data_IF_216418795911
#
_entry.id   IF_216418795911
#
_cell.length_a   1.000
_cell.length_b   1.000
_cell.length_c   1.000
_cell.angle_alpha   90.00
_cell.angle_beta   90.00
_cell.angle_gamma   90.00
#
_symmetry.space_group_name_H-M   'P 1'
#
loop_
_entity.id
_entity.type
_entity.pdbx_description
1 polymer ?
#
# COMPACT_ATOMS: atom_id res chain seq x y z
N UNK A 1 -31.76 -25.72 -3.86
CA UNK A 1 -30.58 -24.93 -4.11
C UNK A 1 -30.51 -24.36 -2.83
N UNK A 2 -28.79 -24.71 -2.65
CA UNK A 2 -27.88 -24.59 -1.23
C UNK A 2 -28.01 -23.31 -0.67
N UNK A 3 -28.94 -23.13 0.34
CA UNK A 3 -28.06 -22.43 1.24
C UNK A 3 -27.07 -22.85 1.74
N UNK A 4 -25.78 -22.00 1.72
CA UNK A 4 -24.68 -21.89 1.65
C UNK A 4 -24.60 -21.20 3.39
N UNK A 5 -24.42 -21.77 3.94
CA UNK A 5 -24.49 -21.85 5.43
C UNK A 5 -23.16 -20.64 5.82
N UNK A 6 -23.48 -19.27 6.01
CA UNK A 6 -21.98 -18.32 6.38
C UNK A 6 -21.45 -18.49 7.24
N UNK A 7 -21.60 -19.41 8.17
CA UNK A 7 -20.63 -19.54 9.69
C UNK A 7 -19.87 -20.86 9.36
N UNK A 8 -20.40 -21.68 8.49
CA UNK A 8 -19.72 -22.69 8.39
C UNK A 8 -18.51 -22.52 6.51
N UNK A 9 -18.74 -21.52 6.13
CA UNK A 9 -18.01 -20.70 5.30
C UNK A 9 -16.86 -19.91 5.65
N UNK A 10 -17.20 -19.32 7.00
CA UNK A 10 -16.17 -18.38 7.30
C UNK A 10 -15.33 -19.13 8.12
N UNK A 11 -15.84 -20.11 8.90
CA UNK A 11 -14.83 -21.60 9.90
C UNK A 11 -13.83 -22.17 9.03
N UNK A 12 -14.13 -22.76 7.85
CA UNK A 12 -13.50 -23.27 6.82
C UNK A 12 -12.34 -22.55 6.49
N UNK A 13 -12.88 -20.95 5.73
CA UNK A 13 -11.96 -19.81 6.02
C UNK A 13 -10.63 -19.99 6.68
N UNK A 14 -11.15 -19.81 7.92
CA UNK A 14 -9.96 -20.00 9.24
C UNK A 14 -9.24 -21.10 9.00
N UNK A 15 -9.84 -21.81 9.26
CA UNK A 15 -8.71 -23.75 8.89
C UNK A 15 -7.89 -23.43 7.99
N UNK A 16 -8.60 -23.19 6.55
CA UNK A 16 -7.84 -22.56 5.39
C UNK A 16 -6.80 -22.34 5.66
N UNK A 17 -7.20 -21.07 5.84
CA UNK A 17 -5.84 -19.71 6.47
C UNK A 17 -4.77 -20.36 7.59
N UNK A 18 -5.37 -21.00 8.79
CA UNK A 18 -4.00 -21.73 9.56
C UNK A 18 -3.48 -23.07 9.03
N UNK A 19 -3.67 -23.50 7.89
CA UNK A 19 -3.26 -24.62 7.46
C UNK A 19 -1.96 -24.50 6.11
N UNK A 20 -2.24 -23.05 5.55
CA UNK A 20 -1.59 -22.60 3.89
C UNK A 20 -0.25 -21.59 4.98
N UNK A 21 0.84 -22.53 3.94
CA UNK A 21 2.20 -21.69 4.48
C UNK A 21 2.49 -20.13 4.66
N UNK A 22 3.17 -19.83 5.06
CA UNK A 22 3.79 -18.32 5.58
C UNK A 22 4.17 -17.97 3.96
N UNK A 23 4.11 -16.88 3.65
CA UNK A 23 4.78 -16.20 2.55
C UNK A 23 5.22 -15.02 2.86
N UNK A 24 6.62 -14.98 2.31
CA UNK A 24 7.39 -13.98 2.43
C UNK A 24 7.95 -13.31 1.39
N UNK A 25 8.09 -12.04 1.21
CA UNK A 25 8.91 -11.38 -0.62
C UNK A 25 9.57 -10.20 0.09
N UNK A 26 10.62 -10.66 -0.60
CA UNK A 26 11.97 -9.17 -0.75
C UNK A 26 11.38 -8.78 -2.01
N UNK A 27 11.08 -7.56 -1.93
CA UNK A 27 11.01 -6.44 -3.37
C UNK A 27 12.23 -5.87 -3.54
N UNK A 28 12.76 -5.34 -4.59
CA UNK A 28 13.55 -4.44 -4.70
C UNK A 28 13.14 -3.48 -6.00
N UNK A 29 13.90 -2.44 -5.59
CA UNK A 29 13.38 -1.02 -6.75
C UNK A 29 14.20 -1.52 -8.41
N UNK A 30 14.74 -2.44 -8.54
CA UNK A 30 15.56 -2.78 -9.69
C UNK A 30 16.17 -4.44 -9.35
N UNK A 31 16.58 -4.86 -10.56
CA UNK A 31 17.87 -5.95 -10.04
C UNK A 31 19.52 -5.11 -9.64
N UNK A 32 20.13 -6.16 -9.24
CA UNK A 32 21.43 -5.47 -8.62
C UNK A 32 21.54 -5.10 -7.29
N UNK A 33 20.16 -4.56 -6.49
CA UNK A 33 19.83 -4.24 -5.16
C UNK A 33 20.02 -5.33 -4.03
N UNK A 34 20.66 -6.44 -4.13
CA UNK A 34 20.96 -8.21 -3.54
C UNK A 34 19.31 -8.64 -3.33
N UNK A 35 18.49 -9.05 -3.62
CA UNK A 35 17.36 -9.07 -3.19
C UNK A 35 17.78 -11.14 -2.94
N UNK A 36 17.81 -11.27 -3.83
CA UNK A 36 18.94 -12.83 -4.15
C UNK A 36 19.50 -13.58 -3.01
N UNK A 37 21.17 -12.47 -3.00
CA UNK A 37 21.97 -12.54 -1.56
C UNK A 37 20.80 -12.62 -0.64
N UNK A 38 20.44 -11.03 -0.31
CA UNK A 38 19.34 -11.44 0.91
C UNK A 38 19.20 -12.65 1.28
N UNK A 39 18.19 -12.95 0.87
CA UNK A 39 17.46 -14.44 0.42
C UNK A 39 18.23 -15.49 0.85
N UNK A 40 19.47 -15.77 0.09
CA UNK A 40 20.24 -16.22 0.33
C UNK A 40 20.86 -16.86 1.91
N UNK A 41 21.09 -15.38 2.83
CA UNK A 41 21.73 -15.30 3.76
C UNK A 41 20.93 -15.60 4.54
N UNK A 42 19.32 -15.42 4.58
CA UNK A 42 18.38 -16.08 5.38
C UNK A 42 17.89 -17.40 5.63
N UNK A 43 18.12 -18.07 4.47
CA UNK A 43 17.84 -19.19 4.08
C UNK A 43 19.35 -19.84 4.62
N UNK A 44 20.26 -19.51 4.66
CA UNK A 44 21.94 -20.11 6.08
C UNK A 44 21.17 -19.80 7.37
N UNK A 45 20.32 -18.37 7.88
CA UNK A 45 20.41 -18.22 9.28
C UNK A 45 19.27 -19.04 9.71
N UNK A 46 18.00 -19.33 8.82
CA UNK A 46 17.11 -20.88 9.27
C UNK A 46 17.69 -22.10 9.32
N UNK A 47 18.57 -22.08 8.44
CA UNK A 47 19.14 -23.50 8.07
C UNK A 47 20.17 -23.71 9.72
N UNK A 48 20.98 -22.68 9.89
CA UNK A 48 21.44 -22.49 11.51
C UNK A 48 20.87 -22.96 12.80
N UNK A 49 19.75 -22.45 12.32
CA UNK A 49 18.55 -22.46 13.60
C UNK A 49 17.63 -23.82 13.96
N UNK A 50 18.31 -24.84 12.35
CA UNK A 50 17.30 -26.11 12.77
C UNK A 50 16.26 -26.47 11.79
N UNK A 51 15.91 -25.05 11.02
CA UNK A 51 14.58 -25.10 10.09
C UNK A 51 15.28 -25.61 9.12
N UNK A 52 14.16 -26.64 8.55
CA UNK A 52 14.46 -27.76 7.36
C UNK A 52 14.22 -26.32 6.14
N UNK A 53 15.22 -25.99 5.50
CA UNK A 53 15.04 -24.72 4.52
C UNK A 53 15.53 -26.03 3.11
N UNK A 54 15.38 -25.60 2.36
CA UNK A 54 15.16 -26.05 0.92
C UNK A 54 15.40 -24.93 -0.11
N UNK A 55 16.50 -24.93 -1.00
CA UNK A 55 16.67 -24.13 -2.25
C UNK A 55 15.55 -24.57 -3.37
N UNK A 56 14.36 -23.97 -3.69
CA UNK A 56 13.48 -24.35 -4.79
C UNK A 56 14.29 -24.27 -6.38
N UNK A 57 14.13 -22.88 -6.63
CA UNK A 57 14.87 -21.70 -7.71
C UNK A 57 15.60 -20.89 -7.36
N UNK A 58 16.87 -20.07 -7.38
CA UNK A 58 17.55 -19.27 -7.65
C UNK A 58 18.40 -19.00 -8.69
N UNK A 59 18.39 -17.88 -9.22
CA UNK A 59 19.14 -17.22 -10.21
C UNK A 59 20.04 -16.72 -10.04
N UNK A 60 21.48 -17.34 -9.83
CA UNK A 60 22.37 -16.57 -9.72
C UNK A 60 22.97 -15.41 -10.65
N UNK A 61 22.71 -15.41 -11.80
CA UNK A 61 23.47 -14.82 -13.07
C UNK A 61 24.84 -14.88 -13.15
N UNK A 62 25.60 -15.85 -12.70
CA UNK A 62 26.85 -15.87 -12.64
C UNK A 62 27.64 -15.53 -11.71
N UNK A 63 27.08 -14.60 -10.90
CA UNK A 63 27.54 -13.81 -9.95
C UNK A 63 28.09 -14.30 -8.56
N UNK A 64 29.55 -14.90 -8.41
CA UNK A 64 30.42 -15.50 -7.81
C UNK A 64 30.06 -15.51 -6.26
N UNK A 65 29.91 -14.09 -5.55
CA UNK A 65 29.66 -13.86 -4.43
C UNK A 65 28.34 -14.61 -3.98
N UNK A 66 27.22 -14.76 -5.04
CA UNK A 66 26.39 -15.11 -5.05
C UNK A 66 25.93 -16.64 -5.37
N UNK A 67 26.95 -17.38 -5.93
CA UNK A 67 26.71 -18.63 -6.69
C UNK A 67 27.57 -19.19 -5.23
N UNK A 68 28.66 -18.98 -4.57
CA UNK A 68 29.04 -19.28 -3.23
C UNK A 68 28.39 -18.91 -2.08
N UNK A 69 27.33 -18.22 -2.02
CA UNK A 69 26.11 -18.73 -0.93
C UNK A 69 25.17 -20.03 -1.24
N UNK A 70 25.18 -19.92 -2.83
CA UNK A 70 24.43 -21.81 -2.29
C UNK A 70 25.16 -22.83 -1.70
N UNK A 71 26.92 -22.95 -1.31
CA UNK A 71 27.72 -23.94 -0.82
C UNK A 71 26.65 -23.90 0.71
N UNK A 72 26.63 -25.58 0.91
CA UNK A 72 26.14 -25.72 2.64
C UNK A 72 24.64 -25.59 2.55
N UNK A 73 23.55 -24.79 1.87
CA UNK A 73 22.24 -25.19 1.53
C UNK A 73 21.71 -25.97 0.64
N UNK A 74 20.67 -27.13 1.45
CA UNK A 74 20.17 -28.20 0.53
C UNK A 74 19.38 -27.90 -0.63
N UNK A 75 19.41 -28.16 -2.10
CA UNK A 75 19.02 -28.14 -3.08
C UNK A 75 18.23 -28.93 -3.64
N UNK A 76 16.92 -28.58 -4.52
CA UNK A 76 15.94 -29.68 -4.97
C UNK A 76 16.58 -29.48 -6.39
N UNK A 77 16.52 -30.27 -6.87
CA UNK A 77 17.33 -30.88 -8.21
C UNK A 77 16.07 -30.30 -9.26
N UNK A 78 16.65 -28.83 -10.04
CA UNK A 78 15.63 -28.84 -10.59
C UNK A 78 15.30 -29.50 -12.16
N UNK A 79 13.89 -29.19 -12.46
CA UNK A 79 12.74 -30.26 -13.41
C UNK A 79 13.79 -29.39 -14.93
N UNK A 80 14.06 -30.66 -15.53
CA UNK A 80 14.95 -29.70 -17.28
C UNK A 80 13.80 -30.55 -18.23
N UNK A 81 13.18 -29.27 -19.09
CA UNK A 81 12.60 -29.12 -20.12
C UNK A 81 13.48 -29.01 -21.32
N UNK A 82 12.73 -29.87 -22.82
CA UNK A 82 13.21 -29.16 -24.11
C UNK A 82 12.37 -28.09 -24.75
N UNK A 83 12.64 -26.41 -24.94
CA UNK A 83 11.82 -25.85 -25.73
C UNK A 83 12.39 -25.72 -26.43
N UNK A 84 11.96 -25.39 -28.05
CA UNK A 84 13.00 -24.66 -28.77
C UNK A 84 14.02 -25.23 -29.08
N UNK A 85 14.28 -26.80 -29.17
CA UNK A 85 15.57 -26.80 -29.33
C UNK A 85 16.71 -26.58 -28.45
N UNK A 86 16.26 -25.99 -27.10
CA UNK A 86 17.10 -25.83 -25.86
C UNK A 86 16.95 -26.41 -24.40
N UNK A 87 17.87 -27.18 -23.51
CA UNK A 87 17.22 -27.74 -22.57
C UNK A 87 17.27 -26.36 -21.55
N UNK A 88 16.17 -26.17 -20.79
CA UNK A 88 15.91 -25.12 -20.00
C UNK A 88 15.42 -25.59 -18.72
N UNK A 89 16.26 -25.00 -17.57
CA UNK A 89 15.50 -25.65 -16.11
C UNK A 89 14.18 -24.83 -15.30
N UNK A 90 13.60 -25.29 -14.70
CA UNK A 90 12.71 -24.75 -14.41
C UNK A 90 11.92 -25.53 -12.98
N UNK A 91 11.54 -24.89 -12.22
CA UNK A 91 11.08 -25.24 -10.56
C UNK A 91 10.54 -26.78 -10.70
N UNK A 92 10.65 -27.55 -9.78
CA UNK A 92 10.14 -28.90 -9.50
C UNK A 92 8.92 -28.58 -8.84
N UNK A 93 8.17 -28.20 -9.09
CA UNK A 93 6.42 -28.02 -7.82
C UNK A 93 6.31 -29.01 -7.06
N UNK A 94 6.53 -30.54 -7.65
CA UNK A 94 5.94 -31.65 -7.48
C UNK A 94 6.95 -32.64 -6.26
N UNK A 95 8.61 -31.85 -6.73
CA UNK A 95 9.68 -32.60 -5.51
C UNK A 95 9.67 -31.21 -4.41
N UNK A 96 9.42 -30.47 -4.54
CA UNK A 96 9.18 -29.25 -3.18
C UNK A 96 7.72 -30.04 -2.81
N UNK A 97 6.89 -30.58 -3.27
CA UNK A 97 5.26 -30.57 -2.81
C UNK A 97 5.66 -31.97 -1.83
N UNK A 98 6.15 -33.00 -2.57
CA UNK A 98 6.69 -34.20 -2.07
C UNK A 98 7.74 -34.76 -0.88
N UNK A 99 8.39 -33.73 -0.84
CA UNK A 99 9.76 -33.56 -0.01
C UNK A 99 9.48 -32.87 1.34
N UNK A 100 8.21 -31.70 1.08
CA UNK A 100 7.19 -30.98 1.92
C UNK A 100 8.62 -30.60 3.05
N UNK A 101 9.95 -29.49 2.65
CA UNK A 101 10.64 -28.78 3.71
C UNK A 101 9.38 -28.05 4.33
N UNK A 102 10.06 -27.03 5.75
CA UNK A 102 9.35 -26.29 6.19
C UNK A 102 9.52 -24.66 5.37
N UNK A 103 10.52 -24.98 4.53
CA UNK A 103 10.28 -23.37 3.80
C UNK A 103 11.28 -23.93 2.77
N UNK A 104 10.95 -23.45 1.50
CA UNK A 104 11.28 -23.26 0.47
C UNK A 104 11.36 -22.00 -0.43
N UNK A 105 13.25 -21.82 -0.51
CA UNK A 105 13.09 -20.23 -1.46
C UNK A 105 13.51 -20.48 -3.15
N UNK A 106 12.15 -19.38 -3.77
CA UNK A 106 11.68 -19.63 -5.07
C UNK A 106 11.87 -17.85 -5.87
N UNK A 107 13.20 -17.65 -6.20
CA UNK A 107 13.45 -16.46 -6.91
C UNK A 107 12.69 -16.28 -8.36
N UNK A 108 12.59 -14.67 -8.50
CA UNK A 108 12.24 -14.65 -9.67
C UNK A 108 11.16 -14.59 -10.19
N UNK A 109 9.76 -14.15 -8.69
CA UNK A 109 8.45 -14.40 -8.51
C UNK A 109 7.69 -14.39 -10.22
N UNK A 110 8.13 -12.93 -11.16
CA UNK A 110 7.45 -12.86 -11.79
C UNK A 110 7.81 -13.52 -13.34
N UNK A 111 8.45 -14.39 -13.39
CA UNK A 111 9.03 -15.22 -14.37
C UNK A 111 7.66 -16.04 -14.85
N UNK A 112 7.58 -16.12 -16.20
CA UNK A 112 6.70 -16.87 -17.08
C UNK A 112 7.45 -18.33 -17.20
N UNK A 113 7.01 -19.60 -16.69
CA UNK A 113 7.16 -20.97 -16.93
C UNK A 113 7.71 -21.14 -18.47
N UNK A 114 8.29 -22.33 -18.73
CA UNK A 114 8.05 -22.77 -19.53
C UNK A 114 6.72 -23.33 -20.38
N UNK A 115 6.70 -23.11 -21.76
CA UNK A 115 5.42 -24.04 -22.42
C UNK A 115 5.75 -25.52 -21.91
N UNK A 116 4.51 -25.68 -21.98
CA UNK A 116 4.27 -27.37 -21.31
C UNK A 116 4.51 -27.39 -19.66
N UNK A 117 4.64 -26.66 -19.16
CA UNK A 117 4.49 -26.50 -17.48
C UNK A 117 3.06 -26.48 -17.38
N UNK A 118 2.67 -27.05 -15.58
CA UNK A 118 1.53 -27.02 -15.12
C UNK A 118 0.69 -25.70 -15.18
N UNK A 119 1.41 -24.78 -14.22
CA UNK A 119 1.23 -23.50 -14.77
C UNK A 119 1.74 -22.79 -15.97
N UNK A 120 1.26 -21.40 -15.64
CA UNK A 120 2.10 -20.18 -16.54
C UNK A 120 2.73 -19.46 -15.99
N UNK A 121 3.02 -19.05 -14.71
CA UNK A 121 3.45 -18.13 -13.82
C UNK A 121 3.91 -19.11 -13.01
N UNK A 122 5.19 -18.53 -12.36
CA UNK A 122 5.86 -19.10 -11.10
C UNK A 122 4.89 -18.60 -10.26
N UNK A 123 4.71 -17.11 -10.33
CA UNK A 123 4.15 -17.18 -8.80
C UNK A 123 2.59 -17.97 -8.49
N UNK A 124 2.22 -18.75 -9.58
CA UNK A 124 0.89 -19.86 -9.40
C UNK A 124 1.30 -20.86 -8.21
N UNK A 125 2.67 -21.52 -9.33
CA UNK A 125 3.64 -22.45 -8.35
C UNK A 125 3.85 -22.34 -6.78
N UNK A 126 4.00 -20.91 -6.96
CA UNK A 126 4.27 -20.59 -5.24
C UNK A 126 2.90 -20.58 -4.42
N UNK A 127 2.05 -20.50 -5.03
CA UNK A 127 0.90 -20.28 -4.44
C UNK A 127 0.31 -21.59 -4.09
N UNK A 128 0.32 -22.78 -4.94
CA UNK A 128 0.40 -24.09 -5.09
C UNK A 128 1.19 -24.63 -4.29
N UNK A 129 2.87 -24.56 -3.90
CA UNK A 129 3.65 -24.79 -2.60
C UNK A 129 2.93 -24.16 -1.31
N UNK A 130 2.36 -22.78 -1.25
CA UNK A 130 1.77 -22.87 -0.13
C UNK A 130 0.48 -23.19 0.02
N UNK A 131 -0.38 -23.36 -0.52
CA UNK A 131 -1.64 -24.40 -0.72
C UNK A 131 -1.12 -25.49 0.44
N UNK A 132 -0.18 -25.74 -0.25
CA UNK A 132 0.52 -27.58 0.25
C UNK A 132 1.01 -27.13 1.98
N UNK A 133 0.75 -26.40 2.92
CA UNK A 133 1.49 -25.97 3.85
C UNK A 133 2.78 -25.50 3.96
N UNK A 134 3.51 -25.55 2.94
CA UNK A 134 4.89 -24.97 2.72
C UNK A 134 5.13 -23.73 3.10
N UNK A 135 6.16 -23.27 3.67
CA UNK A 135 6.54 -21.98 3.51
C UNK A 135 7.08 -20.98 2.76
N UNK A 136 7.09 -20.04 1.88
CA UNK A 136 8.02 -19.83 0.53
C UNK A 136 8.80 -18.21 1.07
N UNK A 137 9.79 -18.47 0.86
CA UNK A 137 10.51 -17.07 0.30
C UNK A 137 10.67 -16.99 -1.06
N UNK A 138 10.30 -15.58 -1.20
CA UNK A 138 10.61 -15.15 -3.14
C UNK A 138 10.90 -13.48 -2.94
N UNK A 139 11.45 -13.48 -4.04
CA UNK A 139 12.00 -12.55 -4.04
C UNK A 139 10.96 -11.32 -5.77
N UNK A 140 10.89 -10.09 -5.94
CA UNK A 140 10.16 -9.67 -6.74
C UNK A 140 10.74 -8.10 -7.36
N UNK A 141 11.37 -7.61 -8.51
CA UNK A 141 11.56 -6.45 -8.48
C UNK A 141 9.66 -5.52 -8.67
N UNK A 142 9.67 -3.85 -8.44
CA UNK A 142 8.61 -3.35 -8.68
C UNK A 142 8.32 -3.31 -9.85
N UNK A 143 8.75 -3.32 -11.13
CA UNK A 143 8.62 -3.48 -12.32
C UNK A 143 8.01 -4.17 -12.86
N UNK A 144 7.42 -5.43 -12.05
CA UNK A 144 6.77 -6.32 -12.51
C UNK A 144 5.18 -6.30 -11.41
N UNK A 145 5.28 -5.54 -10.82
CA UNK A 145 3.43 -5.10 -10.34
C UNK A 145 3.06 -4.82 -11.00
N UNK A 146 2.18 -5.51 -11.84
CA UNK A 146 1.26 -4.85 -12.56
C UNK A 146 0.48 -3.31 -12.29
N UNK A 147 -0.28 -3.02 -11.26
CA UNK A 147 -0.34 -1.54 -10.79
C UNK A 147 0.86 -0.25 -11.09
N UNK A 148 2.05 -0.39 -10.96
CA UNK A 148 3.03 0.23 -11.14
C UNK A 148 3.30 -0.16 -12.52
N UNK A 149 3.68 -1.18 -13.44
CA UNK A 149 3.45 -0.86 -14.44
C UNK A 149 4.19 -0.27 -15.79
N UNK A 150 2.86 1.25 -15.60
CA UNK A 150 2.51 1.75 -16.65
C UNK A 150 3.71 3.44 -15.87
N UNK A 151 4.16 3.14 -14.85
CA UNK A 151 4.03 4.42 -14.28
C UNK A 151 5.80 4.20 -14.15
N UNK A 152 6.19 3.04 -13.92
CA UNK A 152 8.01 2.49 -14.16
C UNK A 152 8.27 2.62 -15.70
N UNK A 153 7.59 2.90 -16.42
CA UNK A 153 7.33 2.63 -18.09
C UNK A 153 7.94 3.92 -18.54
N UNK A 154 6.45 5.01 -17.80
CA UNK A 154 7.41 5.98 -17.95
C UNK A 154 8.34 6.80 -17.26
N UNK A 155 8.66 6.47 -16.09
CA UNK A 155 9.94 6.78 -15.72
C UNK A 155 11.41 6.12 -16.31
N UNK A 156 11.32 5.03 -16.61
CA UNK A 156 12.53 4.26 -17.13
C UNK A 156 12.22 4.01 -18.93
N UNK A 157 11.42 4.05 -19.57
CA UNK A 157 11.27 4.03 -20.93
C UNK A 157 11.36 2.74 -21.48
N UNK A 158 10.99 1.50 -20.21
CA UNK A 158 11.37 0.27 -20.65
C UNK A 158 10.20 -0.42 -20.34
N UNK A 159 9.56 -1.24 -21.59
CA UNK A 159 7.85 -2.40 -21.12
C UNK A 159 8.37 -3.66 -21.06
N UNK A 160 7.94 -3.88 -19.81
CA UNK A 160 8.27 -5.04 -18.90
C UNK A 160 7.17 -6.28 -19.09
N UNK A 161 7.49 -7.14 -19.68
CA UNK A 161 6.21 -8.18 -20.13
C UNK A 161 5.88 -9.16 -18.98
N UNK A 162 6.62 -9.20 -18.15
CA UNK A 162 6.63 -10.09 -16.96
C UNK A 162 5.98 -9.41 -15.95
N UNK A 163 5.06 -10.22 -15.46
CA UNK A 163 4.03 -8.95 -14.45
C UNK A 163 3.39 -10.24 -13.28
N UNK A 164 3.47 -9.91 -12.77
CA UNK A 164 2.79 -10.35 -11.30
C UNK A 164 1.75 -9.43 -10.88
N UNK A 165 0.09 -10.03 -10.89
CA UNK A 165 -0.84 -9.41 -10.33
C UNK A 165 -0.80 -8.99 -8.55
N UNK A 166 -1.00 -7.41 -8.20
CA UNK A 166 -1.07 -6.79 -7.00
C UNK A 166 -1.56 -8.12 -6.05
N UNK A 167 -3.07 -8.84 -6.32
CA UNK A 167 -3.41 -9.80 -5.07
C UNK A 167 -2.20 -10.82 -4.54
N UNK A 168 -1.13 -10.95 -5.49
CA UNK A 168 -0.14 -12.20 -5.57
C UNK A 168 1.05 -11.22 -3.79
N UNK A 169 0.79 -10.27 -3.88
CA UNK A 169 1.79 -9.26 -2.94
C UNK A 169 1.26 -9.12 -1.53
N UNK A 170 -0.59 -9.17 -2.12
CA UNK A 170 -1.46 -8.45 -0.87
C UNK A 170 -1.65 -10.56 0.13
N UNK A 171 -1.49 -11.11 -0.92
CA UNK A 171 -1.19 -12.72 -0.14
C UNK A 171 -0.22 -12.67 0.72
N UNK A 172 1.16 -12.09 0.90
CA UNK A 172 2.24 -12.24 1.70
C UNK A 172 2.12 -11.67 2.84
N UNK A 173 2.33 -13.21 3.89
CA UNK A 173 2.43 -12.74 5.84
C UNK A 173 3.76 -11.65 5.41
N UNK A 174 4.71 -11.55 4.81
CA UNK A 174 5.94 -10.72 5.17
C UNK A 174 6.05 -9.92 4.01
N UNK A 175 6.70 -8.56 4.04
CA UNK A 175 7.20 -7.85 3.06
C UNK A 175 8.05 -7.23 3.17
N UNK A 176 9.17 -7.17 2.77
CA UNK A 176 10.70 -6.37 2.96
C UNK A 176 11.23 -5.76 1.86
N UNK A 177 11.22 -4.30 2.23
CA UNK A 177 12.37 -3.67 1.01
C UNK A 177 13.67 -4.00 1.06
N UNK A 178 14.38 -4.35 -0.05
CA UNK A 178 15.17 -4.30 -0.71
C UNK A 178 15.59 -3.15 -1.45
N UNK A 179 16.64 -2.23 -0.63
CA UNK A 179 17.08 -0.99 -0.97
C UNK A 179 18.69 -0.58 -0.90
N UNK A 180 19.05 0.05 -2.24
CA UNK A 180 20.66 0.81 -2.52
C UNK A 180 20.64 1.99 -2.57
N UNK A 181 21.58 3.19 -2.36
CA UNK A 181 21.69 4.16 -3.24
C UNK A 181 21.89 4.36 -4.25
N UNK A 182 21.30 5.45 -5.13
CA UNK A 182 21.65 5.20 -6.96
C UNK A 182 23.21 4.90 -7.38
N UNK A 183 24.11 5.69 -5.88
CA UNK A 183 25.33 5.60 -6.35
C UNK A 183 26.26 3.85 -6.61
N UNK A 184 25.83 3.77 -5.52
CA UNK A 184 25.87 2.13 -4.74
C UNK A 184 25.30 1.16 -5.92
N UNK A 185 24.16 1.46 -6.41
CA UNK A 185 24.00 0.57 -8.06
C UNK A 185 24.48 0.66 -9.18
N UNK A 186 24.92 1.91 -9.45
CA UNK A 186 25.20 1.93 -10.78
C UNK A 186 26.69 2.11 -10.99
N UNK A 187 27.51 1.95 -9.28
CA UNK A 187 28.82 1.48 -8.94
C UNK A 187 28.73 -0.03 -9.53
N UNK A 188 27.49 -0.60 -9.05
CA UNK A 188 27.94 -2.14 -8.94
C UNK A 188 27.83 -2.19 -10.81
N UNK A 189 26.74 -1.70 -11.07
CA UNK A 189 26.40 -1.85 -12.49
C UNK A 189 27.89 -1.84 -13.61
N UNK A 190 28.74 -0.44 -12.86
CA UNK A 190 29.96 -0.64 -13.76
C UNK A 190 30.66 -1.25 -13.31
N UNK A 191 30.88 -2.28 -12.32
CA UNK A 191 31.82 -3.25 -12.10
C UNK A 191 31.18 -4.50 -12.29
N UNK A 192 30.32 -4.80 -13.47
CA UNK A 192 29.60 -5.81 -14.04
C UNK A 192 29.16 -6.93 -12.78
N UNK A 193 28.65 -6.27 -11.75
CA UNK A 193 28.15 -7.17 -10.96
C UNK A 193 26.41 -7.28 -11.37
N UNK A 194 25.99 -6.48 -12.09
CA UNK A 194 24.74 -6.34 -12.92
C UNK A 194 24.22 -7.59 -13.96
N UNK A 195 24.73 -6.89 -14.85
CA UNK A 195 24.81 -6.94 -16.33
C UNK A 195 26.26 -7.63 -16.89
N UNK A 196 26.18 -8.09 -18.15
CA UNK A 196 27.22 -8.32 -18.74
C UNK A 196 27.70 -6.97 -19.61
N UNK A 197 29.31 -6.95 -20.19
CA UNK A 197 29.69 -5.62 -19.94
C UNK A 197 29.50 -5.00 -21.61
N UNK A 198 28.48 -5.37 -22.30
CA UNK A 198 28.16 -5.73 -23.39
C UNK A 198 27.22 -4.65 -23.26
N UNK A 199 26.02 -5.16 -22.51
CA UNK A 199 25.15 -4.26 -21.69
C UNK A 199 24.89 -2.89 -20.98
N UNK A 200 26.20 -2.91 -20.29
CA UNK A 200 26.04 -1.88 -19.23
C UNK A 200 25.85 -0.21 -19.71
N UNK A 201 26.07 -0.21 -21.31
CA UNK A 201 26.39 1.18 -21.45
C UNK A 201 24.77 1.64 -21.55
N UNK A 202 23.84 0.93 -22.24
CA UNK A 202 22.80 0.92 -22.91
C UNK A 202 22.04 1.21 -21.05
N UNK A 203 22.11 -0.01 -20.51
CA UNK A 203 21.88 0.23 -19.26
C UNK A 203 22.01 1.73 -18.59
N UNK A 204 22.69 2.13 -18.30
CA UNK A 204 23.39 3.33 -17.93
C UNK A 204 22.51 4.44 -18.84
N UNK A 205 22.62 4.37 -20.00
CA UNK A 205 21.69 5.30 -20.91
C UNK A 205 20.64 5.27 -20.62
N UNK A 206 19.51 4.10 -19.66
CA UNK A 206 18.24 4.03 -20.11
C UNK A 206 17.81 3.87 -18.22
N UNK A 207 17.61 2.55 -17.69
CA UNK A 207 17.48 1.96 -16.75
C UNK A 207 17.89 2.64 -15.67
N UNK A 208 19.50 2.48 -15.64
CA UNK A 208 20.42 2.83 -14.22
C UNK A 208 20.78 4.40 -14.60
N UNK A 209 19.89 5.54 -14.56
CA UNK A 209 20.27 6.63 -14.05
C UNK A 209 20.11 7.44 -12.76
N UNK A 210 20.65 8.23 -12.25
CA UNK A 210 20.35 8.22 -10.83
C UNK A 210 18.86 9.04 -10.43
N UNK A 211 18.03 9.94 -11.29
CA UNK A 211 17.06 10.47 -11.50
C UNK A 211 16.36 9.35 -11.97
N UNK A 212 16.26 8.26 -12.14
CA UNK A 212 15.04 6.84 -12.63
C UNK A 212 15.51 6.16 -11.56
N UNK A 213 16.45 5.91 -11.05
CA UNK A 213 17.02 5.16 -9.82
C UNK A 213 16.27 5.82 -8.35
N UNK A 214 16.35 7.02 -8.11
CA UNK A 214 15.71 7.96 -6.98
C UNK A 214 13.55 7.68 -7.60
N UNK A 215 13.18 7.95 -8.33
CA UNK A 215 11.79 7.38 -8.41
C UNK A 215 11.17 6.08 -8.60
N UNK A 216 12.05 5.14 -8.55
CA UNK A 216 11.83 3.82 -8.65
C UNK A 216 11.95 3.61 -6.79
N UNK A 217 12.88 3.84 -6.29
CA UNK A 217 13.40 3.90 -4.98
C UNK A 217 12.03 4.49 -4.41
N UNK A 218 11.25 5.60 -4.51
CA UNK A 218 10.53 6.51 -3.71
C UNK A 218 9.06 5.15 -4.05
N UNK A 219 8.46 4.43 -5.33
CA UNK A 219 7.70 3.93 -5.72
C UNK A 219 8.22 2.46 -4.94
N UNK A 220 8.86 1.89 -4.53
CA UNK A 220 9.12 0.41 -3.86
C UNK A 220 8.81 1.09 -2.89
N UNK A 221 9.33 2.27 -2.12
CA UNK A 221 9.00 2.52 -0.63
C UNK A 221 7.40 2.69 -0.25
N UNK A 222 6.82 3.25 -1.19
CA UNK A 222 5.50 3.35 -1.17
C UNK A 222 4.70 2.42 -1.22
N UNK A 223 4.70 1.39 -2.29
CA UNK A 223 4.32 0.10 -2.12
C UNK A 223 4.53 -0.77 -1.07
N UNK A 224 5.84 -0.72 -0.19
CA UNK A 224 5.87 -1.68 0.52
C UNK A 224 5.32 -1.09 1.80
N UNK A 225 5.16 0.34 1.87
CA UNK A 225 4.18 1.06 3.26
C UNK A 225 2.74 0.80 2.93
N UNK A 226 2.39 0.61 1.26
CA UNK A 226 0.95 0.73 1.31
C UNK A 226 0.66 -0.99 1.94
N UNK A 227 1.70 -1.96 1.56
CA UNK A 227 1.79 -3.10 1.98
C UNK A 227 1.40 -3.63 3.61
N UNK A 228 1.99 -2.76 4.31
CA UNK A 228 2.06 -2.80 5.82
C UNK A 228 0.85 -1.96 5.97
N UNK A 229 0.27 -1.09 5.41
CA UNK A 229 -0.99 -0.57 5.80
C UNK A 229 -2.36 -1.30 6.12
N UNK A 230 -2.38 -1.76 4.62
CA UNK A 230 -3.66 -2.87 4.50
C UNK A 230 -3.34 -4.25 5.15
N UNK A 231 -2.05 -4.18 6.04
CA UNK A 231 -1.93 -5.62 6.85
C UNK A 231 -2.53 -5.35 8.08
N UNK A 232 -1.90 -3.59 8.75
CA UNK A 232 -2.55 -3.38 9.85
C UNK A 232 -4.17 -3.02 9.65
N UNK A 233 -4.67 -2.48 8.61
CA UNK A 233 -6.08 -2.50 8.43
C UNK A 233 -7.11 -3.95 8.69
N UNK A 234 -6.06 -5.20 8.13
CA UNK A 234 -6.79 -6.66 8.43
C UNK A 234 -6.43 -7.35 9.63
N UNK A 235 -5.37 -7.16 9.99
CA UNK A 235 -4.98 -7.87 11.38
C UNK A 235 -5.06 -7.25 12.75
N UNK A 236 -5.38 -5.87 12.88
CA UNK A 236 -5.28 -4.96 13.76
C UNK A 236 -6.55 -4.73 13.94
N UNK A 237 -7.72 -5.07 14.69
CA UNK A 237 -9.16 -4.91 15.01
C UNK A 237 -9.31 -3.38 14.89
N UNK A 238 -10.11 -2.81 14.60
CA UNK A 238 -10.72 -1.07 14.60
C UNK A 238 -10.31 -0.62 16.21
N UNK A 239 -10.74 -1.34 17.13
CA UNK A 239 -10.17 -0.98 18.39
C UNK A 239 -9.17 -0.60 18.90
N UNK A 240 -8.14 -0.84 18.56
CA UNK A 240 -6.52 -0.53 18.68
C UNK A 240 -5.76 -0.20 17.49
N UNK A 241 -6.51 0.13 16.10
CA UNK A 241 -5.76 0.98 15.13
C UNK A 241 -6.50 2.40 16.16
N UNK A 242 -5.25 2.66 16.19
CA UNK A 242 -4.81 4.63 16.02
C UNK A 242 -6.13 4.72 15.14
N UNK A 243 -7.27 5.65 15.31
CA UNK A 243 -8.47 6.25 14.58
C UNK A 243 -7.43 6.81 13.83
N UNK A 244 -7.70 6.60 12.04
CA UNK A 244 -6.85 7.50 11.25
C UNK A 244 -7.28 8.53 11.23
N UNK A 245 -6.83 9.96 11.46
CA UNK A 245 -7.35 11.28 11.83
C UNK A 245 -8.38 11.84 10.58
N UNK A 246 -9.41 11.42 10.67
CA UNK A 246 -10.45 12.28 9.81
C UNK A 246 -10.97 13.22 10.16
N UNK A 247 -10.65 14.46 9.05
CA UNK A 247 -10.95 15.68 9.50
C UNK A 247 -12.27 16.30 9.14
N UNK A 248 -13.19 16.83 9.73
CA UNK A 248 -13.98 17.75 9.26
C UNK A 248 -13.96 18.64 9.06
N UNK A 249 -13.56 19.92 8.03
CA UNK A 249 -14.09 21.08 8.43
C UNK A 249 -15.56 21.76 8.21
N UNK A 250 -16.21 22.67 9.37
CA UNK A 250 -17.33 23.32 8.55
C UNK A 250 -17.10 24.07 9.06
N UNK A 251 -17.51 25.08 7.41
CA UNK A 251 -17.75 26.46 7.23
C UNK A 251 -19.09 26.82 7.14
N UNK A 252 -19.40 27.85 7.27
CA UNK A 252 -20.45 28.81 7.50
C UNK A 252 -20.32 30.07 5.81
N UNK A 253 -21.58 30.47 5.68
CA UNK A 253 -21.53 31.59 4.50
C UNK A 253 -20.80 32.43 4.80
N UNK A 254 -19.73 32.65 5.57
CA UNK A 254 -19.16 33.63 5.69
C UNK A 254 -17.91 33.62 5.17
N UNK A 255 -17.24 34.69 4.43
CA UNK A 255 -16.10 34.54 3.51
C UNK A 255 -14.69 33.83 4.12
N UNK A 256 -14.25 35.43 5.11
CA UNK A 256 -12.70 35.16 5.60
C UNK A 256 -12.68 33.88 6.86
N UNK A 257 -13.55 33.82 7.28
CA UNK A 257 -13.26 32.31 8.16
C UNK A 257 -13.31 31.52 7.81
N UNK A 258 -13.98 31.31 6.87
CA UNK A 258 -14.14 29.68 5.65
C UNK A 258 -12.87 29.50 5.26
N UNK A 259 -12.40 30.75 4.84
CA UNK A 259 -11.54 30.17 3.82
C UNK A 259 -10.25 30.09 4.87
N UNK A 260 -10.26 30.78 5.45
CA UNK A 260 -9.06 30.51 6.60
C UNK A 260 -9.08 28.50 7.38
N UNK A 261 -10.32 28.21 7.49
CA UNK A 261 -10.65 27.07 8.34
C UNK A 261 -10.26 25.74 6.57
N UNK A 262 -10.87 26.38 5.85
CA UNK A 262 -10.36 25.60 4.76
C UNK A 262 -8.83 24.95 4.40
N UNK A 263 -7.80 26.09 4.65
CA UNK A 263 -6.90 26.38 4.58
C UNK A 263 -6.11 25.29 5.60
N UNK A 264 -6.41 25.52 6.56
CA UNK A 264 -5.48 25.74 8.29
C UNK A 264 -5.91 23.69 8.61
N UNK A 265 -7.16 23.52 7.90
CA UNK A 265 -7.48 22.04 7.69
C UNK A 265 -6.84 21.12 7.04
N UNK A 266 -6.76 21.57 5.80
CA UNK A 266 -5.85 20.67 4.31
C UNK A 266 -4.69 20.52 5.20
N UNK A 267 -3.90 22.31 5.79
CA UNK A 267 -2.68 21.60 6.47
C UNK A 267 -3.02 20.33 7.30
N UNK A 268 -3.43 20.22 8.22
CA UNK A 268 -3.56 18.98 9.37
C UNK A 268 -3.40 17.81 8.59
N UNK A 269 -4.49 17.71 7.36
CA UNK A 269 -5.25 16.83 6.92
C UNK A 269 -4.02 16.39 6.23
N UNK A 270 -2.98 16.55 5.60
CA UNK A 270 -1.72 16.79 4.63
C UNK A 270 -1.11 16.44 5.59
N UNK A 271 -0.74 17.02 6.57
CA UNK A 271 0.29 16.57 8.02
C UNK A 271 -0.09 15.01 8.65
N UNK A 272 -1.06 14.28 8.75
CA UNK A 272 -1.34 12.98 9.15
C UNK A 272 -1.67 12.28 8.15
N UNK A 273 -1.24 12.83 6.52
CA UNK A 273 -2.04 12.05 5.25
C UNK A 273 -3.07 11.77 5.38
N UNK A 274 -4.58 12.08 5.63
CA UNK A 274 -5.64 11.57 6.14
C UNK A 274 -6.30 12.28 4.87
N UNK A 275 -7.42 11.63 4.78
CA UNK A 275 -9.05 11.90 4.30
C UNK A 275 -9.57 13.29 4.79
N UNK A 276 -9.96 14.10 4.25
CA UNK A 276 -11.05 15.35 4.89
C UNK A 276 -11.96 16.01 4.39
N UNK A 277 -12.73 16.03 4.98
CA UNK A 277 -13.81 16.75 4.57
C UNK A 277 -14.40 17.91 4.74
N UNK A 278 -15.40 19.00 3.73
CA UNK A 278 -15.81 20.28 4.35
C UNK A 278 -17.09 20.13 4.22
N UNK A 279 -18.01 20.36 5.37
CA UNK A 279 -19.37 19.91 5.73
C UNK A 279 -19.69 21.43 5.78
N UNK A 280 -20.96 22.09 5.01
CA UNK A 280 -21.85 23.01 4.80
C UNK A 280 -23.24 22.53 4.91
N UNK A 281 -23.66 23.09 6.54
CA UNK A 281 -25.25 22.77 6.61
C UNK A 281 -25.90 24.03 6.23
N UNK A 282 -26.71 23.73 5.06
CA UNK A 282 -27.66 24.97 4.83
C UNK A 282 -29.18 24.81 6.08
N UNK A 283 -29.36 26.48 6.55
CA UNK A 283 -30.24 26.76 7.01
C UNK A 283 -31.15 27.22 6.40
N UNK A 284 -32.67 26.66 6.76
CA UNK A 284 -34.22 27.57 5.98
C UNK A 284 -33.82 28.92 6.12
N UNK A 285 -33.01 29.88 6.80
CA UNK A 285 -32.65 31.32 6.42
C UNK A 285 -31.70 31.27 5.64
N UNK A 286 -31.40 30.41 4.86
CA UNK A 286 -30.22 30.40 3.61
C UNK A 286 -30.31 29.23 2.47
N UNK A 287 -31.78 29.21 2.34
CA UNK A 287 -32.19 28.62 1.68
C UNK A 287 -32.23 29.57 -0.09
N UNK A 288 -32.06 28.46 -1.30
CA UNK A 288 -31.29 29.00 -2.09
C UNK A 288 -32.34 30.42 -2.38
N UNK A 289 -33.51 30.98 -2.29
CA UNK A 289 -34.00 32.11 -2.59
C UNK A 289 -34.24 33.12 -1.65
N UNK A 290 -33.23 32.98 -0.65
CA UNK A 290 -33.19 33.83 0.71
C UNK A 290 -31.45 34.17 0.64
N UNK A 291 -31.02 33.37 0.12
CA UNK A 291 -29.27 33.94 0.59
C UNK A 291 -28.67 34.60 -0.78
N UNK A 292 -28.12 35.97 0.23
CA UNK A 292 -27.78 36.94 -0.78
C UNK A 292 -27.00 36.44 -2.06
N UNK A 293 -27.13 36.82 -2.95
CA UNK A 293 -26.37 36.70 -3.96
C UNK A 293 -24.61 36.53 -3.76
N UNK A 294 -24.09 37.98 -2.94
CA UNK A 294 -22.40 38.25 -2.67
C UNK A 294 -22.01 36.60 -2.09
N UNK A 295 -23.21 36.28 -0.89
CA UNK A 295 -22.54 34.92 0.26
C UNK A 295 -22.64 33.51 -0.83
N UNK A 296 -23.58 33.71 -1.78
CA UNK A 296 -23.64 32.27 -2.56
C UNK A 296 -22.25 32.24 -3.61
N UNK A 297 -21.65 33.65 -4.45
CA UNK A 297 -20.49 33.46 -4.70
C UNK A 297 -19.34 32.94 -4.16
N UNK A 298 -19.43 33.24 -2.72
CA UNK A 298 -18.46 33.21 -1.61
C UNK A 298 -18.25 31.54 -1.23
N UNK A 299 -19.32 30.67 -1.28
CA UNK A 299 -19.62 29.51 -0.66
C UNK A 299 -19.11 28.52 -2.00
N UNK A 300 -19.49 29.03 -3.22
CA UNK A 300 -18.65 28.78 -4.14
C UNK A 300 -17.21 28.32 -4.23
N UNK A 301 -16.98 29.73 -4.16
CA UNK A 301 -15.54 29.71 -4.31
C UNK A 301 -14.71 28.82 -3.35
N UNK A 302 -15.39 28.63 -2.31
CA UNK A 302 -14.62 28.15 -0.75
C UNK A 302 -14.84 26.46 -1.03
N UNK A 303 -16.16 25.73 -1.87
CA UNK A 303 -15.90 24.54 -2.47
C UNK A 303 -15.21 24.17 -3.44
N UNK A 304 -14.72 25.28 -4.38
CA UNK A 304 -13.74 25.11 -5.31
C UNK A 304 -12.79 25.11 -4.80
N UNK A 305 -12.22 25.70 -3.86
CA UNK A 305 -10.71 25.97 -2.97
C UNK A 305 -10.81 24.74 -2.11
N UNK A 306 -11.66 23.77 -1.44
CA UNK A 306 -12.16 22.77 -0.66
C UNK A 306 -11.44 21.65 -1.66
N UNK A 307 -12.29 21.60 -2.90
CA UNK A 307 -11.77 20.56 -3.88
C UNK A 307 -10.70 20.75 -4.82
N UNK A 308 -9.96 21.87 -4.90
CA UNK A 308 -8.75 21.80 -5.28
C UNK A 308 -7.70 21.51 -4.26
N UNK A 309 -7.92 21.65 -2.66
CA UNK A 309 -6.81 21.12 -1.71
C UNK A 309 -7.55 19.70 -1.34
N UNK A 310 -7.93 18.91 -2.30
CA UNK A 310 -8.18 17.43 -1.67
C UNK A 310 -9.86 17.48 -0.91
N UNK A 311 -10.28 17.99 -0.33
CA UNK A 311 -11.29 17.78 0.20
C UNK A 311 -12.59 17.56 -0.64
N UNK A 312 -13.60 16.24 0.14
CA UNK A 312 -14.80 15.97 -0.21
C UNK A 312 -15.76 16.85 0.65
N UNK A 313 -16.70 17.40 -0.44
CA UNK A 313 -17.71 18.55 -0.16
C UNK A 313 -19.08 18.06 0.08
N UNK A 314 -19.36 18.05 1.26
CA UNK A 314 -20.49 17.38 1.94
C UNK A 314 -21.54 18.89 2.42
N UNK A 315 -22.72 18.78 1.67
CA UNK A 315 -24.05 19.52 1.92
C UNK A 315 -25.14 18.77 2.68
N UNK A 316 -25.67 19.26 3.80
CA UNK A 316 -26.68 18.86 4.33
C UNK A 316 -27.59 20.02 4.38
N UNK A 317 -29.48 19.83 4.35
CA UNK A 317 -29.58 21.04 4.89
C UNK A 317 -30.80 20.39 6.36
N UNK A 318 -30.57 21.67 6.99
CA UNK A 318 -31.06 21.44 8.11
C UNK A 318 -31.10 22.50 9.03
N UNK A 319 -31.97 22.62 10.19
CA UNK A 319 -32.50 23.03 10.91
C UNK A 319 -31.60 23.12 12.04
N UNK A 320 -31.07 22.19 12.45
CA UNK A 320 -29.76 22.60 13.83
C UNK A 320 -28.53 21.71 12.90
N UNK A 321 -27.59 23.15 13.02
CA UNK A 321 -26.30 23.17 12.40
C UNK A 321 -25.52 21.96 13.72
N UNK A 322 -25.74 21.94 14.57
CA UNK A 322 -24.61 20.91 15.63
C UNK A 322 -25.18 19.35 15.33
N UNK A 323 -26.43 19.34 15.33
CA UNK A 323 -27.03 17.81 15.01
C UNK A 323 -26.63 17.44 13.98
N UNK A 324 -26.55 18.04 12.54
CA UNK A 324 -25.89 17.65 11.50
C UNK A 324 -24.98 17.29 11.27
N UNK A 325 -23.96 18.18 12.08
CA UNK A 325 -22.12 18.02 12.14
C UNK A 325 -21.91 17.04 13.04
N UNK A 326 -22.54 16.43 14.09
CA UNK A 326 -22.60 15.31 14.72
C UNK A 326 -23.10 13.87 13.71
N UNK A 327 -24.34 13.89 13.22
CA UNK A 327 -24.60 12.74 12.22
C UNK A 327 -23.89 13.17 11.17
N UNK A 328 -22.85 14.38 10.16
CA UNK A 328 -22.02 13.69 9.36
C UNK A 328 -20.60 12.75 9.80
N UNK A 329 -20.13 13.62 11.12
CA UNK A 329 -19.19 13.26 11.54
C UNK A 329 -19.33 11.58 11.75
N UNK A 330 -20.26 11.03 12.31
CA UNK A 330 -20.75 9.77 13.16
C UNK A 330 -20.58 8.72 11.71
N UNK A 331 -21.29 9.38 10.59
CA UNK A 331 -21.31 8.73 9.57
C UNK A 331 -20.55 8.91 8.88
N UNK A 332 -19.30 9.64 8.59
CA UNK A 332 -17.82 9.39 7.99
C UNK A 332 -17.02 8.82 9.32
N UNK A 333 -17.61 8.83 10.04
CA UNK A 333 -16.20 7.96 11.07
C UNK A 333 -15.39 9.02 11.57
N UNK A 334 -15.51 10.75 11.40
CA UNK A 334 -14.87 11.70 11.84
C UNK A 334 -13.96 12.15 13.25
N UNK A 335 -13.01 12.20 13.10
CA UNK A 335 -11.95 11.97 14.61
C UNK A 335 -11.84 13.60 14.97
N UNK A 336 -11.66 14.81 13.92
CA UNK A 336 -11.53 15.66 14.23
C UNK A 336 -12.49 16.45 13.56
N UNK A 337 -12.43 17.55 14.17
CA UNK A 337 -13.77 18.52 13.80
C UNK A 337 -13.09 20.11 14.15
N UNK A 338 -12.63 20.75 12.67
CA UNK A 338 -12.34 21.59 12.73
C UNK A 338 -13.55 22.90 12.65
N UNK A 339 -13.76 24.01 13.20
CA UNK A 339 -14.73 25.22 13.18
C UNK A 339 -13.80 26.14 13.49
N UNK A 340 -14.40 27.22 12.92
CA UNK A 340 -13.32 29.16 12.57
C UNK A 340 -13.81 29.43 14.35
N UNK A 341 -12.98 29.95 14.93
CA UNK A 341 -13.26 31.21 15.89
C UNK A 341 -14.48 32.17 15.66
N UNK A 342 -15.45 32.06 16.47
CA UNK A 342 -16.93 32.93 15.89
C UNK A 342 -16.26 33.90 16.37
N UNK A 343 -16.74 35.32 15.44
CA UNK A 343 -16.62 36.53 15.91
C UNK A 343 -17.57 37.09 16.81
N UNK A 344 -17.90 37.15 17.80
CA UNK A 344 -18.99 37.58 18.37
C UNK A 344 -18.95 38.81 19.22
N UNK A 345 -19.65 39.75 19.44
CA UNK A 345 -20.03 40.82 20.17
C UNK A 345 -20.21 40.20 21.59
N UNK A 346 -20.15 41.19 22.66
CA UNK A 346 -20.20 40.64 23.59
C UNK A 346 -21.73 40.36 24.30
N UNK A 347 -22.85 40.83 23.24
CA UNK A 347 -24.37 40.59 23.58
C UNK A 347 -24.47 39.39 23.39
N UNK A 348 -23.88 38.84 22.20
CA UNK A 348 -24.57 37.84 21.54
C UNK A 348 -23.96 36.58 22.50
N UNK A 349 -22.85 36.76 23.31
CA UNK A 349 -22.26 35.75 23.65
C UNK A 349 -23.48 34.73 24.62
N UNK A 350 -24.48 35.80 25.05
CA UNK A 350 -25.68 35.16 25.94
C UNK A 350 -26.56 33.93 25.03
N UNK A 351 -26.79 34.10 23.72
CA UNK A 351 -27.76 33.50 22.61
C UNK A 351 -26.83 32.80 21.77
N UNK A 352 -25.21 32.61 21.28
CA UNK A 352 -25.01 32.08 20.67
C UNK A 352 -24.35 30.87 21.37
N UNK A 353 -25.00 30.61 22.51
CA UNK A 353 -24.43 29.61 23.95
C UNK A 353 -24.68 28.16 22.99
N UNK A 354 -26.24 28.24 23.15
CA UNK A 354 -26.51 26.77 22.74
C UNK A 354 -26.33 25.95 21.63
N UNK A 355 -25.69 26.50 20.43
CA UNK A 355 -25.08 25.52 19.15
C UNK A 355 -24.12 25.23 19.40
N UNK A 356 -23.03 26.19 20.18
CA UNK A 356 -21.79 25.78 20.70
C UNK A 356 -21.88 25.08 22.07
N UNK A 357 -22.18 25.12 22.65
CA UNK A 357 -22.27 24.50 24.35
C UNK A 357 -23.19 23.12 23.79
N UNK A 358 -24.26 22.84 23.05
CA UNK A 358 -24.84 21.39 22.58
C UNK A 358 -23.97 21.06 21.60
N UNK A 359 -23.03 21.60 21.01
CA UNK A 359 -22.14 20.62 20.39
C UNK A 359 -21.05 20.15 20.94
N UNK A 360 -20.43 20.76 22.34
CA UNK A 360 -19.25 20.45 23.05
C UNK A 360 -20.06 19.42 23.70
N UNK A 361 -21.30 19.32 24.18
CA UNK A 361 -21.88 18.99 25.44
C UNK A 361 -22.05 16.50 24.59
N UNK A 362 -22.81 17.28 23.20
CA UNK A 362 -23.07 15.85 22.58
C UNK A 362 -21.61 15.50 21.99
N UNK A 363 -20.49 16.41 21.66
CA UNK A 363 -19.29 16.25 21.35
C UNK A 363 -18.33 14.96 22.60
N UNK A 364 -18.81 15.91 24.03
CA UNK A 364 -17.75 14.86 24.85
C UNK A 364 -18.23 13.65 25.70
N UNK A 365 -19.69 13.32 24.72
CA UNK A 365 -19.63 11.79 24.89
C UNK A 365 -19.20 10.83 23.25
N UNK A 366 -18.61 11.79 22.89
CA UNK A 366 -18.46 10.74 21.50
C UNK A 366 -16.69 11.27 21.35
N UNK A 367 -15.82 9.92 21.22
CA UNK A 367 -14.36 10.70 20.92
C UNK A 367 -14.20 11.20 19.90
N UNK A 368 -14.14 12.23 19.58
CA UNK A 368 -14.00 13.41 18.42
C UNK A 368 -13.41 14.66 19.04
N UNK A 369 -12.31 14.78 18.81
CA UNK A 369 -11.76 16.21 18.93
C UNK A 369 -11.98 17.81 18.37
N UNK A 370 -12.24 18.34 19.01
CA UNK A 370 -12.65 19.52 18.68
C UNK A 370 -11.64 20.82 18.35
N UNK A 371 -11.15 21.66 17.24
CA UNK A 371 -10.50 22.30 16.87
C UNK A 371 -10.92 23.42 17.11
N UNK A 372 -10.24 24.76 17.35
CA UNK A 372 -11.16 25.71 16.67
C UNK A 372 -10.13 26.70 16.12
N UNK A 373 -9.93 27.34 15.13
CA UNK A 373 -8.98 27.65 14.25
C UNK A 373 -9.26 29.40 14.01
N UNK A 374 -8.32 30.49 14.68
CA UNK A 374 -7.96 31.29 14.80
C UNK A 374 -7.33 32.28 13.55
#
# INVERSE_FOLDING_TARGET
MSETNPSAQHFLDLIKKSRRGKFKIYIGMSAGVGKTFRMLQEAHALLRNGIDVKIGYIETHNRKETHDLLDGLPVIPRRKLFYKGKELDELDVQAVIGLRPEVVVVDELAHTNIEGSKNDKRWQDVLEILEAGINVISAVNIQHIESLNEEVKGITGVEVKERIPDSVLGAADEVVNIDLTADELITRLKEGKIYKPEKIQTALNNFFKPDHILQLRELALKEVASQVERKVETEIPKLVASKREKFLACISSNESTARHVIRKTARLASYYNSKWFVLYVQTPNESQDKIALDKQRHLINNFKLATEMGAEIIRVQDTNVSEAIIQVAEQREITTICLGKPHINLLRVILATNVFNNLLKKLSSSDIDLVILS
#
